data_IF_413757367458
#
_entry.id   IF_413757367458
#
_cell.length_a   1.000
_cell.length_b   1.000
_cell.length_c   1.000
_cell.angle_alpha   90.00
_cell.angle_beta   90.00
_cell.angle_gamma   90.00
#
_symmetry.space_group_name_H-M   'P 1'
#
loop_
_entity.id
_entity.type
_entity.pdbx_description
1 polymer ?
#
# COMPACT_ATOMS: atom_id res chain seq x y z
N UNK A 1 -13.52 5.33 -5.30
CA UNK A 1 -13.50 5.76 -6.97
C UNK A 1 -12.07 6.53 -7.66
N UNK A 2 -10.94 7.12 -6.99
CA UNK A 2 -10.10 7.59 -7.53
C UNK A 2 -8.94 7.14 -8.67
N UNK A 3 -8.77 5.38 -8.30
CA UNK A 3 -8.14 4.45 -9.11
C UNK A 3 -8.77 3.79 -9.90
N UNK A 4 -10.36 3.84 -10.02
CA UNK A 4 -10.66 2.98 -11.75
C UNK A 4 -10.97 4.45 -12.55
N UNK A 5 -10.94 5.77 -11.88
CA UNK A 5 -10.57 6.75 -13.29
C UNK A 5 -9.30 6.75 -13.47
N UNK A 6 -8.24 6.92 -12.50
CA UNK A 6 -6.57 6.51 -13.22
C UNK A 6 -6.56 5.46 -14.20
N UNK A 7 -6.82 4.07 -13.87
CA UNK A 7 -7.27 3.39 -15.46
C UNK A 7 -7.59 3.56 -16.68
N UNK A 8 -9.26 4.31 -16.29
CA UNK A 8 -10.13 4.94 -17.50
C UNK A 8 -9.03 5.69 -17.93
N UNK A 9 -8.50 6.67 -17.12
CA UNK A 9 -7.30 7.82 -18.04
C UNK A 9 -6.15 7.03 -18.70
N UNK A 10 -5.71 6.40 -17.82
CA UNK A 10 -4.53 5.94 -18.69
C UNK A 10 -5.18 4.89 -20.01
N UNK A 11 -6.45 4.50 -19.75
CA UNK A 11 -6.52 3.90 -21.02
C UNK A 11 -7.27 4.52 -22.13
N UNK A 12 -7.71 5.52 -21.72
CA UNK A 12 -7.78 6.74 -22.66
C UNK A 12 -7.07 7.42 -23.05
N UNK A 13 -5.71 7.69 -22.47
CA UNK A 13 -4.26 8.30 -23.08
C UNK A 13 -3.67 7.63 -24.00
N UNK A 14 -4.10 6.03 -23.85
CA UNK A 14 -3.35 5.40 -24.75
C UNK A 14 -3.95 5.63 -26.10
N UNK A 15 -5.25 5.07 -25.88
CA UNK A 15 -6.25 5.49 -27.29
C UNK A 15 -5.98 6.87 -27.87
N UNK A 16 -5.88 7.89 -27.13
CA UNK A 16 -5.46 9.05 -27.96
C UNK A 16 -3.94 8.78 -28.47
N UNK A 17 -3.08 8.62 -27.73
CA UNK A 17 -1.80 8.18 -28.30
C UNK A 17 -1.78 7.66 -29.97
N UNK A 18 -2.21 6.55 -29.61
CA UNK A 18 -2.49 5.47 -30.51
C UNK A 18 -3.31 6.14 -31.81
N UNK A 19 -4.23 7.11 -31.62
CA UNK A 19 -4.75 7.99 -32.55
C UNK A 19 -3.77 8.87 -33.21
N UNK A 20 -3.32 9.85 -32.52
CA UNK A 20 -2.66 10.76 -32.84
C UNK A 20 -1.21 10.27 -33.88
N UNK A 21 -1.26 8.66 -33.57
CA UNK A 21 0.33 8.50 -34.11
C UNK A 21 -0.44 7.75 -35.73
N UNK A 22 -1.66 7.22 -35.42
CA UNK A 22 -2.05 6.23 -37.22
C UNK A 22 -2.94 7.77 -38.07
N UNK A 23 -2.53 9.00 -37.54
CA UNK A 23 -3.64 9.91 -38.57
C UNK A 23 -2.43 9.82 -39.78
N UNK A 24 -3.01 9.93 -40.75
CA UNK A 24 -2.14 9.34 -42.50
C UNK A 24 -2.04 11.08 -42.59
N UNK A 25 -0.51 10.98 -43.18
CA UNK A 25 -0.12 12.16 -44.05
C UNK A 25 -1.14 13.01 -44.51
N UNK A 26 -2.26 12.21 -45.30
CA UNK A 26 -2.93 13.24 -46.32
C UNK A 26 -4.13 14.01 -45.87
N UNK A 27 -4.30 14.02 -44.33
CA UNK A 27 -5.30 14.68 -44.05
C UNK A 27 -5.41 16.26 -43.17
N UNK A 28 -4.14 16.95 -43.65
CA UNK A 28 -3.61 18.44 -43.08
C UNK A 28 -3.84 19.30 -44.44
N UNK A 29 -5.01 19.82 -45.12
CA UNK A 29 -4.82 20.46 -46.40
C UNK A 29 -4.24 21.92 -45.94
N UNK A 30 -2.72 22.13 -46.13
CA UNK A 30 -2.62 23.88 -45.67
C UNK A 30 -0.80 23.51 -45.59
N UNK A 31 -0.34 24.72 -46.30
CA UNK A 31 1.02 25.15 -46.04
C UNK A 31 2.49 24.19 -45.79
N UNK A 32 2.91 23.34 -46.56
CA UNK A 32 3.56 22.19 -46.39
C UNK A 32 4.75 22.42 -45.32
N UNK A 33 5.33 24.10 -44.62
CA UNK A 33 5.80 23.61 -43.95
C UNK A 33 5.37 24.18 -42.19
N UNK A 34 3.70 24.52 -42.09
CA UNK A 34 3.33 24.34 -40.82
C UNK A 34 3.01 22.79 -41.00
N UNK A 35 2.53 22.10 -42.02
CA UNK A 35 2.16 20.69 -41.94
C UNK A 35 3.09 19.71 -41.46
N UNK A 36 4.39 19.89 -42.02
CA UNK A 36 5.18 19.18 -41.14
C UNK A 36 5.59 19.39 -39.70
N UNK A 37 6.16 20.62 -39.25
CA UNK A 37 5.85 21.04 -37.95
C UNK A 37 4.73 20.47 -37.04
N UNK A 38 3.69 20.77 -37.48
CA UNK A 38 2.16 20.18 -36.54
C UNK A 38 2.20 18.70 -36.42
N UNK A 39 2.69 17.92 -37.06
CA UNK A 39 2.55 16.56 -37.59
C UNK A 39 3.74 15.95 -36.74
N UNK A 40 4.86 16.56 -36.97
CA UNK A 40 6.00 15.97 -35.80
C UNK A 40 5.63 16.51 -34.24
N UNK A 41 4.88 17.60 -33.91
CA UNK A 41 4.36 17.83 -32.54
C UNK A 41 3.25 17.07 -32.31
N UNK A 42 2.02 16.41 -32.99
CA UNK A 42 1.22 15.43 -32.86
C UNK A 42 2.37 14.25 -32.25
N UNK A 43 2.74 13.87 -33.30
CA UNK A 43 3.30 12.49 -33.16
C UNK A 43 4.20 12.33 -31.16
N UNK A 44 5.47 13.11 -30.91
CA UNK A 44 6.19 13.68 -30.21
C UNK A 44 4.94 13.23 -29.32
N UNK A 45 3.40 14.16 -28.77
CA UNK A 45 2.65 14.57 -28.06
C UNK A 45 1.53 13.06 -27.96
N UNK A 46 1.50 12.33 -28.95
CA UNK A 46 1.45 10.89 -29.30
C UNK A 46 2.04 10.02 -28.47
N UNK A 47 2.89 9.74 -28.16
CA UNK A 47 4.08 9.37 -27.58
C UNK A 47 4.04 9.80 -26.49
N UNK A 48 4.15 10.88 -26.14
CA UNK A 48 4.18 11.11 -24.41
C UNK A 48 3.15 10.76 -23.63
N UNK A 49 2.14 11.12 -24.34
CA UNK A 49 0.45 10.16 -24.22
C UNK A 49 0.32 8.74 -23.75
N UNK A 50 1.43 8.33 -24.54
CA UNK A 50 1.02 7.03 -25.14
C UNK A 50 1.82 5.89 -23.43
N UNK A 51 3.21 6.66 -23.51
CA UNK A 51 4.03 6.29 -22.56
C UNK A 51 3.34 6.83 -20.91
N UNK A 52 3.26 7.99 -20.81
CA UNK A 52 2.19 8.21 -19.48
C UNK A 52 0.89 7.36 -19.08
N UNK A 53 0.21 6.59 -20.25
CA UNK A 53 -1.02 5.66 -19.86
C UNK A 53 -0.04 4.33 -19.70
N UNK A 54 0.64 3.99 -20.04
CA UNK A 54 1.60 2.85 -20.04
C UNK A 54 2.01 2.98 -18.25
N UNK A 55 2.32 3.69 -17.84
CA UNK A 55 3.13 4.11 -16.71
C UNK A 55 2.16 3.92 -15.50
N UNK A 56 0.86 4.68 -15.94
CA UNK A 56 -0.16 4.88 -15.12
C UNK A 56 -1.12 3.10 -14.91
N UNK A 57 -0.72 2.68 -16.44
CA UNK A 57 -1.70 1.12 -15.92
C UNK A 57 -0.66 0.12 -14.82
N UNK A 58 0.72 -0.30 -15.54
CA UNK A 58 1.50 -0.57 -14.67
C UNK A 58 1.06 -0.56 -12.95
N UNK A 59 1.83 1.20 -12.64
CA UNK A 59 1.00 1.47 -11.36
C UNK A 59 -0.03 0.90 -10.92
N UNK A 60 -0.99 1.54 -11.07
CA UNK A 60 -2.15 0.52 -11.10
C UNK A 60 -2.42 -1.04 -10.89
N UNK A 61 -1.49 -1.66 -11.62
CA UNK A 61 -1.56 -3.30 -11.42
C UNK A 61 -1.11 -3.55 -10.25
N UNK A 62 0.54 -3.07 -10.17
CA UNK A 62 1.10 -3.52 -8.90
C UNK A 62 0.39 -3.20 -7.60
N UNK A 63 -0.16 -1.87 -7.66
CA UNK A 63 -1.32 -1.42 -6.30
C UNK A 63 -2.19 -3.06 -5.95
N UNK A 64 -2.90 -3.54 -7.03
CA UNK A 64 -3.56 -4.12 -7.12
C UNK A 64 -2.93 -5.83 -6.19
N UNK A 65 -1.84 -6.26 -7.00
CA UNK A 65 -0.83 -7.28 -6.57
C UNK A 65 -0.94 -7.31 -5.04
N UNK A 66 -0.06 -5.73 -4.41
CA UNK A 66 0.04 -5.23 -3.64
C UNK A 66 -1.28 -6.27 -2.15
N UNK A 67 -2.35 -4.94 -2.56
CA UNK A 67 -3.50 -5.19 -1.44
C UNK A 67 -3.44 -6.81 -1.52
N UNK A 68 -3.54 -7.51 -2.74
CA UNK A 68 -3.77 -8.63 -2.30
C UNK A 68 -2.94 -9.74 -1.92
N UNK A 69 -1.74 -9.52 -1.85
CA UNK A 69 -0.98 -10.16 -1.11
C UNK A 69 -0.97 -10.02 0.61
N UNK A 70 -1.56 -8.70 1.09
CA UNK A 70 -1.44 -8.56 2.30
C UNK A 70 -2.54 -8.88 3.11
N UNK A 71 -3.70 -8.71 1.97
CA UNK A 71 -5.05 -9.66 2.35
C UNK A 71 -4.44 -11.04 2.50
N UNK A 72 -4.11 -11.84 1.79
CA UNK A 72 -3.46 -13.42 1.68
C UNK A 72 -2.91 -13.86 3.13
N UNK A 73 -1.53 -12.56 3.20
CA UNK A 73 -1.01 -13.02 4.62
C UNK A 73 -2.02 -12.67 5.65
N UNK A 74 -2.92 -12.02 5.89
CA UNK A 74 -3.53 -11.71 6.79
C UNK A 74 -4.68 -12.64 7.27
N UNK A 75 -5.31 -13.70 6.10
CA UNK A 75 -5.82 -14.76 5.95
C UNK A 75 -5.09 -16.12 6.67
N UNK A 76 -3.63 -16.12 6.34
CA UNK A 76 -3.00 -17.50 7.03
C UNK A 76 -2.40 -16.99 8.32
N UNK A 77 -2.40 -15.42 8.86
CA UNK A 77 -2.11 -15.02 10.64
C UNK A 77 -3.75 -15.78 10.75
N UNK A 78 -5.14 -15.41 10.24
CA UNK A 78 -6.50 -15.56 10.81
C UNK A 78 -6.45 -16.72 11.09
N UNK A 79 -6.00 -17.95 10.23
CA UNK A 79 -6.24 -19.04 10.44
C UNK A 79 -5.29 -19.93 10.87
N UNK A 80 -4.33 -18.72 11.82
CA UNK A 80 -3.22 -19.41 12.73
C UNK A 80 -2.18 -20.13 12.14
N UNK A 81 -2.27 -20.26 10.92
CA UNK A 81 -0.64 -20.36 10.24
C UNK A 81 0.10 -19.91 10.52
N UNK A 82 0.11 -18.41 10.72
CA UNK A 82 1.06 -17.61 11.34
C UNK A 82 0.85 -16.58 12.53
N UNK A 83 2.22 -16.40 13.15
CA UNK A 83 2.07 -15.71 14.15
C UNK A 83 1.89 -13.97 14.04
N UNK A 84 1.45 -13.55 14.77
CA UNK A 84 1.95 -12.05 14.38
C UNK A 84 2.77 -11.19 14.01
N UNK A 85 3.77 -12.08 14.17
CA UNK A 85 5.50 -11.30 14.17
C UNK A 85 5.24 -11.96 13.02
N UNK A 86 5.36 -12.86 12.40
CA UNK A 86 5.56 -13.56 11.15
C UNK A 86 4.64 -12.23 9.81
N UNK A 87 3.50 -12.64 10.43
CA UNK A 87 2.65 -11.79 9.14
C UNK A 87 3.24 -10.90 8.93
N UNK A 88 3.76 -9.67 9.78
CA UNK A 88 3.92 -8.31 9.81
C UNK A 88 5.24 -8.49 9.65
N UNK A 89 6.23 -9.27 9.15
CA UNK A 89 7.80 -9.39 8.73
C UNK A 89 7.31 -9.77 7.57
N UNK A 90 6.39 -10.99 7.08
CA UNK A 90 5.78 -11.01 5.87
C UNK A 90 5.75 -9.62 4.94
N UNK A 91 4.31 -9.16 5.56
CA UNK A 91 4.30 -7.81 5.29
C UNK A 91 5.20 -6.77 4.91
N UNK A 92 6.40 -6.69 5.89
CA UNK A 92 7.28 -5.37 5.86
C UNK A 92 8.40 -5.61 4.66
N UNK A 93 8.86 -7.12 4.55
CA UNK A 93 9.78 -7.46 4.08
C UNK A 93 9.79 -8.26 2.66
N UNK A 94 8.89 -9.14 2.72
CA UNK A 94 8.56 -10.19 1.62
C UNK A 94 7.62 -9.77 0.43
N UNK A 95 6.59 -8.73 1.01
CA UNK A 95 5.74 -8.41 -0.05
C UNK A 95 6.25 -6.87 -0.44
N UNK A 96 7.34 -5.91 0.48
CA UNK A 96 7.19 -5.10 -0.63
C UNK A 96 9.41 -4.71 -0.41
N UNK A 97 10.53 -5.40 -0.99
CA UNK A 97 11.72 -5.59 -0.82
C UNK A 97 12.46 -4.31 -1.03
N UNK A 98 11.66 -3.38 -1.83
CA UNK A 98 11.86 -2.23 -2.43
C UNK A 98 12.09 -1.66 -1.39
N UNK A 99 12.18 -1.04 0.06
CA UNK A 99 12.40 -0.11 0.82
C UNK A 99 10.47 0.27 1.52
N UNK A 100 9.68 -0.26 1.35
CA UNK A 100 8.49 -0.33 1.51
C UNK A 100 8.20 -0.69 3.07
N UNK A 101 8.21 0.37 3.61
CA UNK A 101 8.31 0.10 5.18
C UNK A 101 7.14 0.33 5.69
N UNK A 102 6.39 -0.78 7.08
CA UNK A 102 5.63 0.03 7.89
C UNK A 102 6.05 1.07 8.39
N UNK A 103 5.19 2.17 8.36
CA UNK A 103 5.17 3.40 8.85
C UNK A 103 4.40 3.85 10.50
N UNK A 104 3.15 2.80 10.29
CA UNK A 104 2.42 3.24 11.21
C UNK A 104 1.11 2.61 11.29
N UNK A 105 0.36 2.50 12.40
CA UNK A 105 -0.50 1.12 12.17
C UNK A 105 -1.57 1.68 13.65
N UNK A 106 -2.54 1.64 12.96
CA UNK A 106 -4.32 2.26 13.57
C UNK A 106 -4.97 0.99 14.14
N UNK A 107 -5.42 0.79 15.20
CA UNK A 107 -6.00 -0.05 15.79
C UNK A 107 -7.79 0.59 16.37
N UNK A 108 -8.76 0.08 15.41
CA UNK A 108 -10.13 1.05 15.79
C UNK A 108 -10.90 0.36 16.60
N UNK A 109 -10.55 -0.26 17.22
CA UNK A 109 -11.21 -1.27 18.85
C UNK A 109 -11.99 -2.54 18.16
N UNK A 110 -12.41 -3.15 18.88
CA UNK A 110 -12.85 -4.37 18.29
C UNK A 110 -11.78 -5.33 17.27
N UNK A 111 -12.24 -5.58 16.35
CA UNK A 111 -11.53 -6.63 15.30
C UNK A 111 -11.07 -5.93 14.06
N UNK A 112 -10.69 -4.50 14.18
CA UNK A 112 -10.20 -4.02 13.31
C UNK A 112 -8.82 -3.26 12.93
N UNK A 113 -7.40 -3.36 11.97
CA UNK A 113 -6.66 -2.77 11.87
C UNK A 113 -6.34 -2.35 10.93
N UNK A 114 -5.65 -0.68 10.38
CA UNK A 114 -5.19 -0.12 9.74
C UNK A 114 -3.92 -0.29 9.84
N UNK A 115 -2.98 -0.98 8.84
CA UNK A 115 -1.53 -0.70 8.80
C UNK A 115 -1.07 0.12 7.62
N UNK A 116 -0.46 1.24 7.68
CA UNK A 116 0.03 2.10 7.12
C UNK A 116 1.18 2.12 6.37
N UNK A 117 1.85 1.96 5.15
CA UNK A 117 2.98 1.60 4.32
C UNK A 117 2.77 3.37 3.30
N UNK A 118 4.39 3.55 2.78
CA UNK A 118 4.64 4.06 2.05
C UNK A 118 3.26 4.38 0.63
N UNK A 119 3.33 3.06 0.24
CA UNK A 119 2.43 3.00 -0.95
C UNK A 119 0.50 2.92 -0.31
N UNK A 120 0.25 3.23 1.07
CA UNK A 120 -1.09 3.89 1.52
C UNK A 120 -1.09 2.75 2.67
N UNK A 121 -2.69 2.64 2.63
CA UNK A 121 -3.38 1.95 3.88
C UNK A 121 -4.14 1.11 3.74
N UNK A 122 -3.69 -0.34 4.46
CA UNK A 122 -4.18 -1.79 4.51
C UNK A 122 -5.18 -1.77 5.88
N UNK A 123 -6.46 -1.65 5.01
CA UNK A 123 -7.66 -2.21 6.42
C UNK A 123 -7.93 -3.56 6.51
N UNK A 124 -7.99 -3.96 7.75
CA UNK A 124 -8.07 -5.64 7.78
C UNK A 124 -9.05 -5.62 9.29
N UNK A 125 -10.12 -6.60 8.88
CA UNK A 125 -10.83 -7.28 9.51
C UNK A 125 -10.84 -8.31 10.01
N UNK A 126 -10.46 -8.65 10.88
CA UNK A 126 -10.30 -9.95 11.74
C UNK A 126 -11.98 -10.67 12.22
N UNK A 127 -11.69 -11.86 12.05
CA UNK A 127 -12.59 -12.68 12.87
C UNK A 127 -12.82 -12.26 14.95
N UNK A 128 -11.49 -12.00 14.94
CA UNK A 128 -11.28 -12.10 16.76
C UNK A 128 -10.29 -10.63 17.29
N UNK A 129 -11.06 -9.93 17.96
CA UNK A 129 -10.68 -8.89 18.59
C UNK A 129 -9.12 -8.92 19.24
N UNK A 130 -8.86 -10.31 19.47
CA UNK A 130 -7.32 -10.37 20.34
C UNK A 130 -6.32 -10.58 19.54
N UNK A 131 -6.76 -10.71 18.05
CA UNK A 131 -6.13 -11.22 16.93
C UNK A 131 -6.10 -9.76 16.31
N UNK A 132 -6.66 -9.06 16.52
CA UNK A 132 -6.97 -7.67 15.63
C UNK A 132 -5.34 -7.19 17.00
N UNK A 133 -5.90 -7.07 17.89
CA UNK A 133 -4.73 -6.57 18.91
C UNK A 133 -3.48 -6.77 18.72
N UNK A 134 -3.01 -8.41 18.71
CA UNK A 134 -1.75 -8.71 18.21
C UNK A 134 -0.67 -8.60 16.88
N UNK A 135 -1.84 -8.71 16.21
CA UNK A 135 -1.53 -8.09 14.74
C UNK A 135 -0.89 -6.82 14.92
N UNK A 136 -2.09 -5.36 15.29
CA UNK A 136 -1.33 -4.15 15.94
C UNK A 136 -0.74 -4.03 16.20
N UNK A 137 -0.35 -4.73 17.51
CA UNK A 137 0.79 -4.64 18.35
C UNK A 137 2.30 -4.91 17.50
N UNK A 138 2.43 -6.27 17.29
CA UNK A 138 3.09 -6.65 15.69
C UNK A 138 3.13 -5.59 15.03
N UNK A 139 2.83 -5.04 14.34
CA UNK A 139 2.87 -4.04 13.36
C UNK A 139 2.93 -2.35 13.83
N UNK A 140 2.62 -1.97 15.12
CA UNK A 140 3.87 -1.69 16.11
C UNK A 140 5.32 -0.89 16.22
N UNK A 141 5.28 -2.50 16.90
CA UNK A 141 7.04 -2.70 17.05
C UNK A 141 7.99 -2.51 15.55
N UNK A 142 7.21 -3.08 14.53
CA UNK A 142 7.94 -2.93 13.00
C UNK A 142 8.13 -1.56 12.86
N UNK A 143 6.92 -0.72 12.82
CA UNK A 143 6.94 0.66 12.98
C UNK A 143 8.05 1.49 13.72
N UNK A 144 8.04 1.21 14.92
CA UNK A 144 8.80 1.72 15.57
C UNK A 144 10.38 1.62 14.98
N UNK A 145 10.79 0.36 14.66
CA UNK A 145 11.89 -0.23 14.43
C UNK A 145 12.25 0.53 13.05
N UNK A 146 11.21 0.64 12.14
CA UNK A 146 11.45 0.90 10.62
C UNK A 146 11.70 2.80 11.18
N UNK A 147 11.36 3.48 11.82
CA UNK A 147 11.06 5.06 12.07
C UNK A 147 11.80 5.41 13.50
N UNK A 148 12.80 5.08 13.67
CA UNK A 148 13.65 5.62 14.82
C UNK A 148 13.58 6.32 15.05
N UNK A 149 13.02 7.87 15.60
CA UNK A 149 12.83 9.07 15.69
C UNK A 149 11.83 10.17 15.47
N UNK A 150 10.30 9.40 14.13
CA UNK A 150 9.33 9.87 14.31
C UNK A 150 7.82 9.32 15.20
N UNK A 151 7.93 9.61 16.08
CA UNK A 151 6.80 9.13 16.88
C UNK A 151 5.44 9.55 16.53
N UNK A 152 5.07 10.73 15.35
CA UNK A 152 4.10 11.42 14.96
C UNK A 152 3.73 9.91 13.85
N UNK A 153 4.28 9.17 13.51
CA UNK A 153 4.02 7.93 12.37
C UNK A 153 3.36 6.62 13.00
N UNK A 154 3.91 6.48 14.18
CA UNK A 154 3.41 5.50 15.19
C UNK A 154 2.71 5.81 16.19
N UNK A 155 1.46 6.14 15.38
CA UNK A 155 0.20 6.44 16.57
C UNK A 155 -0.25 5.27 16.57
N UNK A 156 -0.21 4.15 17.92
CA UNK A 156 -1.16 3.40 17.95
C UNK A 156 -3.01 3.86 18.91
N UNK A 157 -3.69 4.19 17.69
CA UNK A 157 -5.21 3.95 18.69
C UNK A 157 -5.64 3.27 18.86
N UNK A 158 -5.56 2.99 20.16
CA UNK A 158 -6.74 1.64 20.96
C UNK A 158 -8.01 2.47 21.23
N UNK A 159 -9.02 2.57 20.71
CA UNK A 159 -10.16 3.25 21.14
C UNK A 159 -11.22 1.61 21.27
N UNK A 160 -11.43 1.95 22.61
CA UNK A 160 -12.36 1.26 23.57
C UNK A 160 -13.84 2.48 22.68
N UNK A 161 -13.64 3.73 23.15
CA UNK A 161 -14.17 4.91 22.59
C UNK A 161 -13.71 5.66 21.93
N UNK A 162 -14.63 6.75 21.07
CA UNK A 162 -14.01 7.31 19.91
C UNK A 162 -13.83 8.58 20.79
N UNK A 163 -12.53 9.13 20.21
CA UNK A 163 -12.22 10.34 20.86
C UNK A 163 -10.60 9.83 21.72
N UNK A 164 -9.57 9.68 21.73
CA UNK A 164 -8.60 10.67 22.26
C UNK A 164 -7.36 10.37 21.13
N UNK A 165 -6.38 11.42 21.04
CA UNK A 165 -5.20 11.41 20.30
C UNK A 165 -3.92 10.62 21.37
N UNK A 166 -4.49 10.13 21.97
CA UNK A 166 -3.60 9.58 23.11
C UNK A 166 -3.04 8.05 23.09
N UNK A 167 -1.47 8.37 23.67
CA UNK A 167 -0.92 6.91 24.46
C UNK A 167 -1.87 6.46 25.41
N UNK A 168 -2.72 5.58 25.50
CA UNK A 168 -3.46 4.78 26.09
C UNK A 168 -2.54 4.33 27.53
N UNK A 169 -2.52 5.10 28.61
CA UNK A 169 -1.86 4.52 30.06
C UNK A 169 -2.49 2.88 30.00
N UNK A 170 -1.45 2.01 29.92
CA UNK A 170 -1.65 0.67 29.79
C UNK A 170 -1.36 -0.44 28.55
N UNK A 171 -1.16 0.39 27.42
CA UNK A 171 0.12 0.36 26.39
C UNK A 171 1.04 -0.60 26.36
N UNK A 172 1.82 0.17 27.37
CA UNK A 172 3.11 -0.65 27.34
C UNK A 172 2.99 -1.89 28.21
N UNK A 173 2.02 -2.12 28.73
CA UNK A 173 1.98 -3.69 29.83
C UNK A 173 1.79 -4.39 28.89
N UNK A 174 0.30 -4.06 27.66
CA UNK A 174 -0.05 -5.03 26.68
C UNK A 174 1.40 -5.46 25.19
N UNK A 175 2.31 -4.16 25.53
CA UNK A 175 3.47 -4.14 24.80
C UNK A 175 3.89 -4.91 25.37
N UNK A 176 4.05 -4.96 26.81
CA UNK A 176 5.69 -5.81 27.78
C UNK A 176 5.07 -7.20 27.25
N UNK A 177 3.41 -7.94 27.46
CA UNK A 177 3.18 -9.03 27.79
C UNK A 177 3.18 -9.75 26.23
N UNK A 178 2.85 -8.86 25.04
CA UNK A 178 3.48 -9.20 23.42
C UNK A 178 4.54 -9.67 23.35
N UNK A 179 5.56 -9.00 23.65
CA UNK A 179 7.44 -9.14 23.62
C UNK A 179 7.54 -10.27 24.72
N UNK A 180 6.63 -10.40 25.83
CA UNK A 180 7.23 -11.62 26.79
C UNK A 180 6.70 -12.90 26.24
N UNK A 181 5.51 -12.71 25.49
CA UNK A 181 4.44 -13.82 24.72
C UNK A 181 5.70 -14.66 23.37
N UNK A 182 5.90 -13.47 22.88
CA UNK A 182 6.33 -13.83 21.17
C UNK A 182 7.98 -13.83 21.53
N UNK A 183 8.74 -13.57 22.36
CA UNK A 183 10.19 -13.57 22.38
C UNK A 183 10.28 -14.59 23.52
N UNK A 184 9.53 -15.64 23.69
CA UNK A 184 9.58 -17.22 24.67
C UNK A 184 9.42 -17.77 23.19
N UNK A 185 8.76 -17.99 22.35
CA UNK A 185 7.90 -18.81 21.46
C UNK A 185 8.98 -18.75 20.24
N UNK A 186 9.72 -17.76 20.30
CA UNK A 186 11.16 -17.74 19.14
C UNK A 186 12.41 -18.55 19.92
N UNK A 187 12.33 -18.46 20.87
CA UNK A 187 13.47 -19.56 21.67
C UNK A 187 13.43 -20.97 21.59
N UNK A 188 11.67 -21.47 22.04
CA UNK A 188 11.68 -22.79 21.60
C UNK A 188 11.46 -23.43 20.15
N UNK A 189 11.37 -22.60 19.25
CA UNK A 189 11.49 -23.22 17.66
C UNK A 189 12.75 -23.50 17.61
N UNK A 190 13.96 -22.85 18.04
CA UNK A 190 15.39 -23.36 17.91
C UNK A 190 15.75 -24.31 18.03
N UNK A 191 15.41 -25.45 18.97
CA UNK A 191 15.51 -26.33 19.87
C UNK A 191 14.67 -27.26 19.24
#
# INVERSE_FOLDING_TARGET
MKRKIIRIISAALIVIGIGTLIIPESTITGNVVIEVMVQEHLRVFGVIMLLAGIVGLIVSGEDRRNRSLVNYVIKEYENGKLNPVQAVTKINEELFPNGLRIDGVRYHGRNNVSIRTSEGIFTAHLSDTDKARELALAAYETALINNRGDKRNCELHISKEVSTKHHVKGFEELLSDFRNKYSRESRTSNT
#
